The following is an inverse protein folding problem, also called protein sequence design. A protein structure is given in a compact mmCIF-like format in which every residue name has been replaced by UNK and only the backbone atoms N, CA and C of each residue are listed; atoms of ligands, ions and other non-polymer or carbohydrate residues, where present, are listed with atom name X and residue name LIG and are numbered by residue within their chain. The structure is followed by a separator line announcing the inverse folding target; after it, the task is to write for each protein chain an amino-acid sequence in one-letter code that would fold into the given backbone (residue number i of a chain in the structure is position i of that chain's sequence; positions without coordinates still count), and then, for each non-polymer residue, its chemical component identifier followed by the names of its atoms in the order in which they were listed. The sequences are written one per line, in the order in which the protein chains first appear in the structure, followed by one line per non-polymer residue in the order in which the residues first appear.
data_IF_741609097888
#
_entry.id   IF_741609097888
#
_cell.length_a   1.000
_cell.length_b   1.000
_cell.length_c   1.000
_cell.angle_alpha   90.00
_cell.angle_beta   90.00
_cell.angle_gamma   90.00
#
_symmetry.space_group_name_H-M   'P 1'
#
loop_
_entity.id
_entity.type
_entity.pdbx_description
1 polymer ?
#
# COMPACT_ATOMS: atom_id res chain seq x y z
N UNK A 1 -28.61 -8.57 3.97
CA UNK A 1 -27.30 -8.31 3.51
C UNK A 1 -26.50 -7.24 3.74
N UNK A 2 -27.46 -6.32 3.03
CA UNK A 2 -26.95 -4.22 2.91
C UNK A 2 -26.52 -4.42 4.22
N UNK A 3 -27.15 -4.57 5.41
CA UNK A 3 -26.45 -3.91 7.10
C UNK A 3 -25.48 -4.83 7.23
N UNK A 4 -25.18 -5.48 7.14
CA UNK A 4 -23.74 -6.30 7.58
C UNK A 4 -22.42 -5.98 6.85
N UNK A 5 -22.38 -5.54 5.42
CA UNK A 5 -21.62 -4.76 4.76
C UNK A 5 -21.27 -3.54 4.80
N UNK A 6 -22.77 -2.47 5.82
CA UNK A 6 -23.03 -1.24 6.05
C UNK A 6 -21.75 -1.40 7.47
N UNK A 7 -21.78 -2.20 8.50
CA UNK A 7 -20.98 -2.39 9.57
C UNK A 7 -19.65 -2.58 9.43
N UNK A 8 -19.38 -3.46 8.44
CA UNK A 8 -17.96 -3.75 8.25
C UNK A 8 -17.20 -2.89 7.30
N UNK A 9 -17.60 -1.51 6.56
CA UNK A 9 -17.26 -0.82 5.95
C UNK A 9 -17.32 0.77 6.55
N UNK A 10 -18.28 1.07 7.79
CA UNK A 10 -18.02 1.53 8.65
C UNK A 10 -16.85 1.29 9.78
N UNK A 11 -16.75 0.24 9.85
CA UNK A 11 -15.58 -0.33 10.90
C UNK A 11 -14.18 -0.21 10.20
N UNK A 12 -14.05 -0.60 8.74
CA UNK A 12 -12.73 -0.16 7.88
C UNK A 12 -12.25 1.22 7.75
N UNK A 13 -13.29 2.09 7.59
CA UNK A 13 -13.21 3.47 7.29
C UNK A 13 -12.71 4.21 8.74
N UNK A 14 -13.21 3.34 9.38
CA UNK A 14 -12.98 4.26 11.22
C UNK A 14 -11.28 3.58 11.75
N UNK A 15 -11.20 2.27 11.33
CA UNK A 15 -9.67 2.31 11.11
C UNK A 15 -8.44 2.74 10.38
N UNK A 16 -9.10 3.04 9.22
CA UNK A 16 -8.56 4.21 8.07
C UNK A 16 -8.02 5.41 8.70
N UNK A 17 -8.81 6.01 9.48
CA UNK A 17 -9.07 7.55 9.93
C UNK A 17 -8.52 7.35 11.74
N UNK A 18 -8.14 6.50 12.13
CA UNK A 18 -7.70 5.97 13.35
C UNK A 18 -6.13 5.90 13.15
N UNK A 19 -6.00 5.20 11.88
CA UNK A 19 -4.31 5.11 11.85
C UNK A 19 -3.84 6.60 11.42
N UNK A 20 -4.40 7.32 10.47
CA UNK A 20 -3.94 8.19 10.10
C UNK A 20 -3.95 9.26 10.33
N UNK A 21 -4.83 9.21 11.76
CA UNK A 21 -5.24 10.56 12.12
C UNK A 21 -4.51 10.87 13.82
N UNK A 22 -4.36 9.36 14.29
CA UNK A 22 -4.44 9.49 15.30
C UNK A 22 -3.28 8.35 15.85
N UNK A 23 -2.30 7.78 14.78
CA UNK A 23 -1.56 6.81 14.79
C UNK A 23 -0.70 6.44 16.11
N UNK A 24 0.07 7.42 16.80
CA UNK A 24 0.35 6.76 18.16
C UNK A 24 -0.37 6.51 19.36
N UNK A 25 -2.01 6.46 19.22
CA UNK A 25 -2.71 5.86 19.92
C UNK A 25 -3.06 4.99 19.47
N UNK A 26 -3.35 4.70 17.90
CA UNK A 26 -4.01 3.39 17.16
C UNK A 26 -2.45 1.84 16.97
N UNK A 27 -1.51 2.37 17.14
CA UNK A 27 -0.63 1.76 17.31
C UNK A 27 -0.74 0.17 18.44
N UNK A 28 -0.67 0.94 19.56
CA UNK A 28 -1.05 -0.19 20.62
C UNK A 28 -2.17 -0.94 20.63
N UNK A 29 -3.28 -0.20 20.50
CA UNK A 29 -4.52 -1.31 19.76
C UNK A 29 -4.18 -1.98 18.60
N UNK A 30 -3.58 -1.88 17.50
CA UNK A 30 -3.25 -2.57 16.43
C UNK A 30 -2.57 -3.72 17.17
N UNK A 31 -1.45 -3.09 18.25
CA UNK A 31 -0.33 -4.44 18.40
C UNK A 31 -1.27 -5.54 19.40
N UNK A 32 -1.94 -5.18 20.56
CA UNK A 32 -3.22 -6.10 21.18
C UNK A 32 -4.05 -7.08 20.85
N UNK A 33 -4.63 -6.54 19.20
CA UNK A 33 -5.50 -7.36 18.58
C UNK A 33 -5.66 -8.53 18.50
N UNK A 34 -5.53 -9.81 18.65
CA UNK A 34 -5.75 -11.05 18.08
C UNK A 34 -6.36 -11.30 16.67
N UNK A 35 -5.70 -11.15 16.07
CA UNK A 35 -6.05 -11.32 14.43
C UNK A 35 -5.02 -12.16 13.59
N UNK A 36 -5.27 -12.51 12.15
CA UNK A 36 -4.21 -13.02 11.68
C UNK A 36 -4.15 -12.63 10.32
N UNK A 37 -2.98 -12.97 9.92
CA UNK A 37 -2.58 -12.34 8.35
C UNK A 37 -3.56 -12.89 7.44
N UNK A 38 -4.58 -13.57 7.07
CA UNK A 38 -5.43 -13.64 6.52
C UNK A 38 -6.87 -12.63 6.79
N UNK A 39 -7.06 -12.63 7.72
CA UNK A 39 -8.26 -11.96 8.15
C UNK A 39 -7.98 -10.33 7.77
N UNK A 40 -6.37 -9.67 8.51
CA UNK A 40 -5.91 -8.43 8.28
C UNK A 40 -5.79 -7.78 6.30
N UNK A 41 -5.20 -9.36 5.86
CA UNK A 41 -5.72 -9.15 4.37
C UNK A 41 -6.83 -9.02 3.89
N UNK A 42 -8.21 -9.96 4.13
CA UNK A 42 -9.21 -9.94 3.60
C UNK A 42 -10.07 -8.45 3.76
N UNK A 43 -9.76 -8.04 5.00
CA UNK A 43 -10.70 -7.60 6.33
C UNK A 43 -10.42 -5.47 5.30
N UNK A 44 -8.86 -5.33 5.60
CA UNK A 44 -8.03 -4.03 5.27
C UNK A 44 -7.44 -3.78 3.99
N UNK A 45 -6.34 -4.79 3.77
CA UNK A 45 -5.58 -4.87 2.48
C UNK A 45 -6.09 -5.11 1.15
N UNK A 46 -6.85 -6.00 0.88
CA UNK A 46 -7.83 -5.89 -0.58
C UNK A 46 -8.51 -5.02 -0.96
N UNK A 47 -9.59 -4.33 0.23
CA UNK A 47 -10.21 -3.54 -0.54
C UNK A 47 -9.36 -1.78 -0.23
N UNK A 48 -8.66 -1.60 -0.13
CA UNK A 48 -7.83 -0.74 0.02
C UNK A 48 -6.62 -0.64 -1.53
N UNK A 49 -5.93 -1.46 -1.18
CA UNK A 49 -5.24 -1.98 -2.28
C UNK A 49 -5.72 -1.54 -3.69
N UNK A 50 -6.92 -2.31 -3.77
CA UNK A 50 -7.91 -2.12 -5.00
C UNK A 50 -8.23 -0.27 -5.10
N UNK A 51 -7.95 0.33 -4.07
CA UNK A 51 -8.12 1.86 -4.38
C UNK A 51 -7.48 2.43 -5.61
N UNK A 52 -5.95 2.46 -5.99
CA UNK A 52 -4.83 3.04 -6.75
C UNK A 52 -5.42 2.49 -7.68
N UNK A 53 -4.67 1.07 -7.76
CA UNK A 53 -5.24 0.14 -9.65
C UNK A 53 -6.37 0.54 -10.29
N UNK A 54 -7.82 0.81 -9.63
CA UNK A 54 -9.00 1.16 -10.11
C UNK A 54 -8.73 2.99 -10.17
N UNK A 55 -8.68 3.70 -9.72
CA UNK A 55 -8.61 4.55 -10.05
C UNK A 55 -8.07 5.18 -11.44
N UNK A 56 -6.44 4.84 -11.06
CA UNK A 56 -5.74 4.81 -12.27
C UNK A 56 -6.01 4.65 -13.25
N UNK A 57 -6.60 3.08 -13.42
CA UNK A 57 -7.50 2.51 -15.02
C UNK A 57 -8.50 3.65 -15.11
N UNK A 58 -9.49 4.29 -14.54
CA UNK A 58 -10.54 4.82 -14.67
C UNK A 58 -9.77 5.87 -15.40
N UNK A 59 -9.12 6.73 -14.63
CA UNK A 59 -8.56 8.54 -14.90
C UNK A 59 -7.70 7.91 -16.16
N UNK A 60 -6.81 6.85 -16.21
CA UNK A 60 -5.76 6.68 -17.76
C UNK A 60 -7.01 6.90 -18.45
N UNK A 61 -8.43 5.60 -18.49
CA UNK A 61 -8.69 5.11 -19.99
C UNK A 61 -9.89 5.89 -20.47
N UNK A 62 -10.54 7.13 -19.43
CA UNK A 62 -11.91 8.08 -19.73
C UNK A 62 -11.10 9.77 -19.47
N UNK A 63 -10.40 9.60 -19.07
CA UNK A 63 -9.21 11.13 -18.77
C UNK A 63 -8.25 11.27 -20.15
N UNK A 64 -8.01 10.49 -19.42
CA UNK A 64 -6.04 10.38 -20.89
C UNK A 64 -5.04 11.02 -19.75
N UNK A 65 -3.77 10.89 -20.01
CA UNK A 65 -2.38 10.65 -19.66
C UNK A 65 -1.99 12.08 -20.47
N UNK A 66 -1.82 13.13 -19.94
CA UNK A 66 -0.60 14.41 -20.64
C UNK A 66 0.38 13.65 -20.77
N UNK A 67 1.00 13.26 -22.04
CA UNK A 67 2.24 12.83 -22.35
C UNK A 67 2.68 13.94 -23.09
N UNK A 68 4.22 13.99 -22.28
CA UNK A 68 4.72 15.43 -22.57
C UNK A 68 5.03 15.42 -24.32
N UNK A 69 5.37 14.52 -24.95
CA UNK A 69 5.17 14.64 -26.26
C UNK A 69 4.86 14.51 -27.18
N UNK A 70 3.21 13.42 -26.85
CA UNK A 70 1.85 13.39 -27.43
C UNK A 70 0.66 13.75 -27.11
N UNK A 71 0.58 14.82 -26.33
CA UNK A 71 -0.31 15.35 -25.94
C UNK A 71 -1.51 14.46 -24.76
N UNK A 72 -2.86 14.76 -24.94
CA UNK A 72 -3.43 13.50 -23.81
C UNK A 72 -3.97 12.32 -24.95
N UNK A 73 -3.12 11.37 -24.21
CA UNK A 73 -3.01 9.97 -24.55
C UNK A 73 -4.18 9.67 -23.82
N UNK A 74 -5.27 8.69 -24.21
CA UNK A 74 -5.79 7.84 -23.51
C UNK A 74 -5.64 6.50 -23.33
N UNK A 75 -5.00 5.67 -22.13
CA UNK A 75 -4.79 4.44 -22.35
C UNK A 75 -6.09 3.48 -23.03
N UNK A 76 -5.71 2.78 -23.97
CA UNK A 76 -6.15 1.74 -23.98
C UNK A 76 -6.89 0.94 -22.91
N UNK A 77 -8.10 0.30 -23.46
CA UNK A 77 -9.13 0.07 -22.02
C UNK A 77 -8.70 -1.61 -21.32
N UNK A 78 -8.00 -2.24 -22.54
CA UNK A 78 -7.34 -3.40 -22.15
C UNK A 78 -6.04 -3.30 -21.61
N UNK A 79 -5.22 -2.00 -22.02
CA UNK A 79 -3.75 -1.93 -21.12
C UNK A 79 -4.42 -1.15 -20.17
N UNK A 80 -5.58 -0.40 -19.77
CA UNK A 80 -5.71 -0.40 -18.41
C UNK A 80 -6.54 -1.19 -17.48
N UNK A 81 -7.02 -2.21 -18.04
CA UNK A 81 -7.54 -3.76 -17.22
C UNK A 81 -6.49 -4.54 -16.63
N UNK A 82 -5.45 -4.71 -17.88
CA UNK A 82 -4.46 -5.56 -17.58
C UNK A 82 -3.60 -4.59 -16.60
N UNK A 83 -3.09 -3.52 -16.19
CA UNK A 83 -2.19 -2.47 -15.50
C UNK A 83 -2.75 -2.63 -14.13
N UNK A 84 -3.99 -2.47 -13.88
CA UNK A 84 -5.13 -2.73 -12.85
C UNK A 84 -4.59 -3.96 -12.09
N UNK A 85 -5.11 -5.07 -13.23
CA UNK A 85 -5.03 -6.57 -12.37
C UNK A 85 -3.30 -6.50 -11.57
N UNK A 86 -2.28 -6.31 -12.74
CA UNK A 86 -1.19 -6.27 -12.14
C UNK A 86 -0.33 -5.93 -11.15
N UNK A 87 -0.73 -4.45 -11.16
CA UNK A 87 -0.75 -3.61 -10.15
C UNK A 87 -1.12 -3.49 -8.79
N UNK A 88 -2.12 -4.36 -8.82
CA UNK A 88 -2.98 -4.49 -7.71
C UNK A 88 -2.71 -5.80 -7.62
N UNK A 89 -2.43 -7.10 -7.84
CA UNK A 89 -1.28 -8.57 -7.64
C UNK A 89 0.16 -8.06 -6.68
N UNK A 90 0.42 -6.81 -7.42
CA UNK A 90 1.96 -6.36 -6.97
C UNK A 90 1.98 -5.95 -5.88
N UNK A 91 1.16 -5.32 -5.33
CA UNK A 91 0.71 -4.33 -4.13
C UNK A 91 0.12 -5.62 -3.12
N UNK A 92 -0.30 -6.27 -3.32
CA UNK A 92 -0.95 -7.59 -2.37
C UNK A 92 0.39 -8.24 -2.04
N UNK A 93 1.24 -8.41 -2.93
CA UNK A 93 2.82 -9.34 -2.54
C UNK A 93 3.52 -8.48 -1.89
N UNK A 94 3.60 -7.37 -2.53
CA UNK A 94 4.86 -5.87 -2.00
C UNK A 94 4.36 -5.84 -0.60
N UNK A 95 3.11 -5.92 0.07
CA UNK A 95 2.79 -5.55 1.63
C UNK A 95 3.23 -6.97 2.16
N UNK A 96 3.06 -8.12 1.73
CA UNK A 96 3.47 -9.44 2.12
C UNK A 96 4.75 -9.56 2.42
N UNK A 97 5.56 -9.35 1.13
CA UNK A 97 7.40 -8.83 1.35
C UNK A 97 7.60 -8.08 2.22
N UNK A 98 7.28 -6.94 2.21
CA UNK A 98 7.92 -5.98 3.16
C UNK A 98 7.68 -6.33 4.72
N UNK A 99 6.18 -6.94 4.88
CA UNK A 99 6.46 -8.00 6.41
C UNK A 99 7.43 -8.44 6.41
N UNK A 100 7.44 -10.20 5.80
CA UNK A 100 8.80 -10.73 5.87
C UNK A 100 10.04 -9.66 5.86
N UNK A 101 10.42 -8.86 5.49
CA UNK A 101 11.93 -8.10 5.59
C UNK A 101 11.57 -7.08 6.65
N UNK A 102 10.62 -6.84 7.60
CA UNK A 102 10.09 -6.49 8.78
C UNK A 102 10.77 -7.86 9.83
N UNK A 103 9.80 -8.54 9.61
CA UNK A 103 9.88 -10.19 10.70
C UNK A 103 11.57 -10.63 10.48
N UNK A 104 12.31 -10.57 9.62
CA UNK A 104 13.35 -11.21 9.16
C UNK A 104 14.54 -10.35 10.05
N UNK A 105 14.26 -8.99 9.73
CA UNK A 105 15.25 -8.11 10.70
C UNK A 105 14.69 -7.70 12.05
N UNK A 106 13.34 -7.74 12.26
CA UNK A 106 13.17 -7.36 14.14
C UNK A 106 14.26 -7.91 14.80
N UNK A 107 14.98 -8.82 14.89
CA UNK A 107 15.95 -9.06 16.00
C UNK A 107 17.22 -8.60 16.00
N UNK A 108 17.65 -8.16 14.56
CA UNK A 108 18.84 -7.24 14.64
C UNK A 108 18.64 -5.92 15.36
N UNK A 109 17.63 -5.64 15.46
CA UNK A 109 17.15 -4.31 16.04
C UNK A 109 16.56 -4.26 16.94
N UNK A 110 16.61 -6.03 18.23
CA UNK A 110 16.46 -5.88 19.43
C UNK A 110 14.33 -6.20 19.59
N UNK A 111 14.10 -6.11 18.43
CA UNK A 111 12.69 -6.79 18.48
C UNK A 111 12.13 -7.87 18.77
N UNK A 112 11.14 -8.24 18.49
CA UNK A 112 10.61 -9.92 18.16
C UNK A 112 10.46 -10.21 16.85
N UNK A 113 10.62 -11.07 16.40
CA UNK A 113 10.04 -12.37 15.50
C UNK A 113 8.31 -12.40 15.72
N UNK A 114 7.68 -11.85 14.80
CA UNK A 114 6.25 -12.61 14.83
C UNK A 114 5.62 -11.94 13.49
N UNK A 115 5.64 -13.09 12.45
CA UNK A 115 5.39 -12.46 10.86
C UNK A 115 3.75 -11.71 11.23
N UNK A 116 2.75 -12.29 12.06
CA UNK A 116 1.53 -11.63 11.90
C UNK A 116 1.73 -10.34 12.29
N UNK A 117 2.43 -9.64 13.19
CA UNK A 117 2.84 -8.41 13.58
C UNK A 117 3.30 -7.76 13.04
N UNK A 118 4.51 -8.55 12.08
CA UNK A 118 5.41 -7.76 11.24
C UNK A 118 4.30 -7.30 9.98
N UNK A 119 3.23 -8.07 9.38
CA UNK A 119 2.17 -8.00 8.36
C UNK A 119 1.02 -6.69 9.13
N UNK A 120 0.96 -6.42 9.96
CA UNK A 120 0.04 -5.67 10.43
C UNK A 120 0.84 -3.99 10.59
N UNK A 121 2.15 -4.39 10.99
CA UNK A 121 3.12 -3.22 10.60
C UNK A 121 2.95 -2.70 9.34
N UNK A 122 3.34 -3.69 8.11
CA UNK A 122 3.20 -3.34 6.73
C UNK A 122 1.74 -2.95 6.04
N UNK A 123 1.09 -3.58 6.23
CA UNK A 123 -0.28 -3.23 6.21
C UNK A 123 -1.23 -2.17 6.58
N UNK A 124 -0.93 -1.50 7.65
CA UNK A 124 -1.68 -0.36 8.24
C UNK A 124 -0.45 0.75 8.15
N UNK A 125 0.86 0.50 7.52
CA UNK A 125 1.73 1.68 7.23
C UNK A 125 1.63 1.93 5.94
N UNK A 126 1.16 1.12 4.95
CA UNK A 126 0.38 1.28 3.56
C UNK A 126 -0.62 2.17 3.05
N UNK A 127 -1.05 2.10 4.30
CA UNK A 127 -3.03 2.58 4.44
C UNK A 127 -2.67 4.15 3.65
N UNK A 128 -1.75 4.97 3.82
CA UNK A 128 -1.85 6.34 3.28
C UNK A 128 -1.21 6.56 1.72
N UNK A 129 -0.74 5.65 1.87
CA UNK A 129 -0.34 5.30 -0.07
C UNK A 129 -1.66 4.81 -0.90
N UNK A 130 -2.26 3.79 -0.21
CA UNK A 130 -3.65 2.86 -0.81
C UNK A 130 -4.66 4.55 -0.67
N UNK A 131 -4.96 4.93 0.24
CA UNK A 131 -5.73 6.86 -0.28
C UNK A 131 -5.55 7.52 -1.34
N UNK A 132 -3.72 7.62 -0.90
CA UNK A 132 -3.68 8.95 -1.91
C UNK A 132 -3.44 8.30 -3.47
N UNK A 133 -3.88 6.97 -3.65
CA UNK A 133 -3.93 5.92 -4.84
C UNK A 133 -5.35 6.82 -5.70
N UNK A 134 -6.34 7.41 -4.67
CA UNK A 134 -7.53 7.46 -5.43
C UNK A 134 -7.02 8.96 -5.85
N UNK A 135 -6.08 9.78 -5.92
CA UNK A 135 -5.75 10.91 -6.79
C UNK A 135 -5.32 10.49 -8.23
N UNK A 136 -5.27 9.27 -8.54
CA UNK A 136 -4.65 8.80 -9.90
C UNK A 136 -6.07 8.88 -10.36
N UNK A 137 -7.17 8.62 -9.67
CA UNK A 137 -8.67 9.05 -10.74
C UNK A 137 -8.60 9.96 -12.02
N UNK A 138 -7.81 11.22 -11.25
CA UNK A 138 -8.13 12.71 -12.13
C UNK A 138 -6.15 12.52 -12.25
N UNK A 139 -6.02 12.50 -13.34
CA UNK A 139 -4.20 12.39 -13.89
C UNK A 139 -3.85 13.68 -13.35
N UNK A 140 -4.44 14.92 -13.19
CA UNK A 140 -3.54 16.66 -12.84
C UNK A 140 -3.43 16.32 -11.38
N UNK A 141 -4.60 15.28 -10.64
CA UNK A 141 -4.34 15.38 -9.15
C UNK A 141 -3.37 14.61 -8.80
N UNK A 142 -2.66 13.45 -10.00
CA UNK A 142 -2.12 12.38 -9.37
C UNK A 142 -0.51 12.87 -8.61
N UNK A 143 -0.20 14.40 -8.68
CA UNK A 143 1.09 14.62 -7.96
C UNK A 143 0.71 14.92 -6.39
N UNK A 144 -0.62 14.67 -6.15
CA UNK A 144 -0.99 14.80 -4.81
C UNK A 144 -0.65 13.38 -4.13
N UNK A 145 -0.40 11.94 -4.93
CA UNK A 145 0.13 11.09 -4.47
C UNK A 145 1.01 10.99 -3.84
N UNK A 146 2.11 11.81 -3.58
CA UNK A 146 2.87 12.33 -2.73
C UNK A 146 2.76 12.25 -0.97
N UNK A 147 1.22 12.22 -0.75
CA UNK A 147 0.49 12.42 0.31
C UNK A 147 0.73 10.75 0.84
N UNK A 148 1.01 9.95 -0.03
CA UNK A 148 0.96 8.48 0.56
C UNK A 148 2.64 8.40 1.25
N UNK A 149 3.39 9.26 1.43
CA UNK A 149 4.79 9.32 1.78
C UNK A 149 4.71 9.06 3.85
N UNK A 150 3.36 9.70 3.92
CA UNK A 150 3.30 9.66 5.12
C UNK A 150 2.83 8.38 6.08
N UNK A 151 2.62 7.26 5.09
CA UNK A 151 3.17 5.52 5.15
C UNK A 151 4.57 5.26 5.89
N UNK A 152 5.58 6.13 5.87
CA UNK A 152 7.16 6.26 6.39
C UNK A 152 7.39 6.59 7.64
N UNK A 153 6.15 7.54 7.95
CA UNK A 153 5.86 8.32 9.50
C UNK A 153 5.14 7.01 10.43
N UNK A 154 4.14 6.35 9.31
CA UNK A 154 3.49 4.90 10.08
C UNK A 154 4.37 3.95 10.38
N UNK A 155 5.04 3.60 9.90
CA UNK A 155 5.88 2.63 9.98
C UNK A 155 7.04 2.77 10.85
N UNK A 156 7.49 4.22 11.12
CA UNK A 156 8.32 4.34 12.05
C UNK A 156 8.05 4.35 13.56
N UNK A 157 6.47 4.93 13.49
CA UNK A 157 5.78 4.90 14.62
C UNK A 157 5.22 2.67 14.93
N UNK A 158 5.45 2.27 14.20
CA UNK A 158 4.63 1.38 13.77
C UNK A 158 5.78 0.05 14.39
N UNK A 159 7.26 0.07 14.12
CA UNK A 159 7.96 -0.85 14.38
C UNK A 159 8.29 -0.62 16.08
N UNK A 160 8.44 0.49 16.93
CA UNK A 160 8.60 0.17 17.85
C UNK A 160 7.56 -0.30 18.98
N UNK A 161 5.84 0.11 18.42
CA UNK A 161 5.07 -0.33 18.96
C UNK A 161 4.72 -1.88 18.79
N UNK A 162 4.68 -2.79 17.65
CA UNK A 162 4.24 -3.80 17.58
C UNK A 162 5.36 -4.73 17.25
N UNK A 163 6.54 -4.66 16.93
CA UNK A 163 7.35 -5.29 17.06
C UNK A 163 8.89 -5.58 18.45
N UNK A 164 8.12 -4.53 19.53
CA UNK A 164 9.12 -4.17 20.96
C UNK A 164 10.22 -4.01 20.44
N UNK A 165 10.38 -3.25 19.35
CA UNK A 165 11.92 -2.44 19.25
C UNK A 165 11.92 -1.74 20.47
N UNK A 166 13.41 -1.27 21.01
CA UNK A 166 13.55 -0.26 21.92
C UNK A 166 13.58 1.03 20.62
N UNK A 167 13.21 2.18 21.32
CA UNK A 167 12.87 3.24 20.59
C UNK A 167 14.02 3.93 19.57
N UNK A 168 15.18 3.64 20.89
CA UNK A 168 16.47 4.29 20.26
C UNK A 168 17.27 3.59 19.03
N UNK A 169 16.42 2.47 18.45
CA UNK A 169 16.75 1.76 17.27
C UNK A 169 15.47 2.02 16.54
N UNK A 170 14.69 2.43 16.56
CA UNK A 170 13.31 2.62 15.97
C UNK A 170 13.69 3.19 14.34
N UNK A 171 14.31 4.32 14.20
CA UNK A 171 15.19 4.97 13.10
C UNK A 171 15.87 4.32 12.21
N UNK A 172 17.20 3.81 12.76
CA UNK A 172 17.65 2.65 11.89
C UNK A 172 17.32 1.52 11.64
N UNK A 173 16.18 0.70 11.82
CA UNK A 173 15.52 -0.07 11.94
C UNK A 173 14.43 0.83 10.68
N UNK A 174 13.75 1.56 10.90
CA UNK A 174 12.67 2.05 9.62
C UNK A 174 13.60 2.52 8.44
N UNK A 175 15.06 3.03 8.42
CA UNK A 175 15.75 3.35 7.16
C UNK A 175 15.75 1.70 6.64
N UNK A 176 16.32 0.72 7.46
CA UNK A 176 16.30 -0.73 6.67
C UNK A 176 15.08 -1.03 6.23
N UNK A 177 14.17 -0.85 6.50
CA UNK A 177 12.68 -1.18 6.12
C UNK A 177 12.35 -0.31 4.78
N UNK A 178 13.05 0.73 4.63
CA UNK A 178 12.39 1.81 3.98
C UNK A 178 13.29 1.36 2.38
N UNK A 179 14.55 1.33 2.46
CA UNK A 179 15.48 0.77 1.58
C UNK A 179 14.34 -0.84 0.77
N UNK A 180 14.14 -1.62 2.06
CA UNK A 180 13.41 -2.46 0.79
C UNK A 180 12.11 -2.44 0.32
N UNK A 181 11.68 -1.44 0.98
CA UNK A 181 10.37 -0.85 0.36
C UNK A 181 10.57 0.07 -1.02
N UNK A 182 11.91 0.76 -1.12
CA UNK A 182 12.18 1.48 -2.58
C UNK A 182 12.76 -0.04 -3.43
N UNK A 183 13.12 -1.03 -2.95
CA UNK A 183 13.41 -2.03 -3.74
C UNK A 183 12.22 -2.65 -4.52
N UNK A 184 11.18 -2.94 -3.30
CA UNK A 184 9.85 -3.60 -3.99
C UNK A 184 9.19 -2.74 -5.01
N UNK A 185 9.06 -1.13 -4.94
CA UNK A 185 8.93 -0.49 -5.98
C UNK A 185 9.31 -0.27 -6.79
N UNK A 186 10.18 -0.35 -7.16
CA UNK A 186 11.18 -0.50 -8.44
C UNK A 186 10.87 -1.91 -9.22
N UNK A 187 10.62 -2.43 -8.65
CA UNK A 187 10.69 -4.10 -9.05
C UNK A 187 9.04 -3.99 -9.46
N UNK A 188 7.87 -3.66 -8.65
CA UNK A 188 6.88 -3.31 -9.48
C UNK A 188 6.56 -2.51 -10.46
N UNK A 189 7.58 -0.89 -10.61
CA UNK A 189 7.48 -0.53 -11.32
C UNK A 189 8.32 -0.93 -12.57
N UNK A 190 9.08 -1.90 -12.84
CA UNK A 190 9.69 -2.69 -14.21
C UNK A 190 8.91 -3.94 -14.56
N UNK A 191 8.37 -4.16 -13.38
CA UNK A 191 7.33 -5.51 -13.81
C UNK A 191 5.72 -4.93 -14.69
N UNK A 192 4.96 -4.08 -13.85
CA UNK A 192 4.14 -3.35 -14.31
C UNK A 192 4.28 -2.49 -15.75
N UNK A 193 5.74 -2.05 -15.87
CA UNK A 193 5.75 -1.67 -17.51
C UNK A 193 6.40 -2.68 -17.96
N UNK A 194 6.89 -3.73 -18.25
CA UNK A 194 7.13 -4.93 -18.91
C UNK A 194 5.28 -5.32 -19.58
N UNK A 195 5.02 -5.94 -18.48
CA UNK A 195 3.46 -6.56 -18.88
C UNK A 195 2.42 -5.22 -19.37
N UNK A 196 2.65 -4.17 -19.19
CA UNK A 196 1.99 -2.61 -20.02
C UNK A 196 2.51 -2.35 -21.28
N UNK A 197 3.87 -2.78 -21.37
CA UNK A 197 4.41 -2.27 -23.18
C UNK A 197 4.09 -3.58 -23.97
N UNK A 198 4.49 -4.62 -23.38
CA UNK A 198 4.05 -6.06 -24.50
C UNK A 198 2.23 -6.32 -24.71
N UNK A 199 1.57 -5.83 -23.74
CA UNK A 199 0.39 -5.79 -24.31
C UNK A 199 -0.11 -5.01 -25.52
N UNK A 200 0.24 -3.23 -24.97
CA UNK A 200 0.42 -2.51 -26.72
C UNK A 200 0.53 -3.22 -27.54
N UNK A 201 1.73 -4.05 -27.48
CA UNK A 201 2.69 -4.45 -28.94
C UNK A 201 1.64 -5.52 -29.68
N UNK A 202 0.98 -6.39 -28.60
CA UNK A 202 -0.09 -7.36 -29.17
C UNK A 202 -1.22 -6.71 -29.54
N UNK A 203 -1.46 -5.51 -29.12
CA UNK A 203 -2.87 -5.18 -29.62
C UNK A 203 -2.73 -4.27 -30.64
N UNK A 204 -1.47 -3.95 -31.62
CA UNK A 204 -1.44 -3.08 -33.18
C UNK A 204 -1.33 -4.34 -33.75
#
# INVERSE_FOLDING_TARGET
MSSAEGVKSVALVDRVKAILMKPKQEWPVIAAEKTDIATVFRSYVIPLAAIGPVANAIGGALIGTNQPILGAVRVPITNAIVGAIVSFGLSLLGTYVVARVIDYFAPRYGGTRDLTQAFKVSAYSSTAQWVAGIFALIPALSPLSILGIYGLYLLYLGLPAVMKVPAEKAMSYTVAVVVAVIVVFIVIGIVSGIVIGTAAYVTL
#
